data_IF_564421371196
#
_entry.id   IF_564421371196
#
_cell.length_a   1.000
_cell.length_b   1.000
_cell.length_c   1.000
_cell.angle_alpha   90.00
_cell.angle_beta   90.00
_cell.angle_gamma   90.00
#
_symmetry.space_group_name_H-M   'P 1'
#
loop_
_entity.id
_entity.type
_entity.pdbx_description
1 polymer ?
#
# COMPACT_ATOMS: atom_id res chain seq x y z
N UNK A 1 10.16 21.47 -10.31
CA UNK A 1 9.68 21.78 -9.29
C UNK A 1 9.09 20.52 -8.69
N UNK A 2 9.99 20.46 -7.33
CA UNK A 2 9.50 18.81 -6.29
C UNK A 2 8.50 18.36 -6.31
N UNK A 3 8.02 17.16 -6.72
CA UNK A 3 6.90 16.27 -5.91
C UNK A 3 7.32 16.07 -4.43
N UNK A 4 6.44 16.69 -3.87
CA UNK A 4 6.23 16.84 -2.29
C UNK A 4 4.55 16.35 -2.05
N UNK A 5 4.45 15.00 -2.74
CA UNK A 5 3.34 14.82 -1.80
C UNK A 5 3.38 13.62 -0.69
N UNK A 6 4.87 13.42 -0.37
CA UNK A 6 5.20 12.20 1.13
C UNK A 6 6.75 12.42 1.94
N UNK A 7 7.86 13.02 0.57
CA UNK A 7 8.98 13.65 1.41
C UNK A 7 8.98 13.71 2.64
N UNK A 8 7.76 14.87 2.70
CA UNK A 8 7.77 15.32 4.40
C UNK A 8 6.91 14.02 5.92
N UNK A 9 6.63 12.82 5.06
CA UNK A 9 6.61 12.02 6.17
C UNK A 9 8.21 11.03 6.07
N UNK A 10 8.81 11.06 5.42
CA UNK A 10 10.15 10.62 5.37
C UNK A 10 11.37 11.89 6.10
N UNK A 11 11.37 12.97 5.41
CA UNK A 11 12.46 14.24 5.74
C UNK A 11 12.15 14.20 7.60
N UNK A 12 11.36 13.60 8.42
CA UNK A 12 11.12 13.73 9.96
C UNK A 12 12.19 12.59 10.29
N UNK A 13 11.98 11.54 9.71
CA UNK A 13 12.78 10.21 10.29
C UNK A 13 14.25 10.50 10.02
N UNK A 14 14.87 11.38 9.09
CA UNK A 14 16.79 11.30 8.71
C UNK A 14 17.06 12.10 9.98
N UNK A 15 16.24 12.80 10.73
CA UNK A 15 16.57 13.89 11.71
C UNK A 15 16.74 13.70 13.09
N UNK A 16 16.68 12.36 13.40
CA UNK A 16 16.69 11.69 14.33
C UNK A 16 17.44 10.18 14.71
N UNK A 17 18.32 9.84 13.91
CA UNK A 17 19.55 9.37 14.37
C UNK A 17 20.98 9.57 14.82
N UNK A 18 20.34 10.00 16.54
CA UNK A 18 21.34 9.58 17.30
C UNK A 18 20.76 10.40 18.52
N UNK A 19 20.41 9.68 19.22
CA UNK A 19 20.24 9.74 20.57
C UNK A 19 18.62 9.56 21.14
N UNK A 20 18.94 8.81 22.15
CA UNK A 20 17.94 7.96 22.68
C UNK A 20 15.89 7.61 22.96
N UNK A 21 16.05 6.25 22.74
CA UNK A 21 14.77 5.87 22.66
C UNK A 21 13.43 6.69 23.08
N UNK A 22 12.61 6.99 22.74
CA UNK A 22 11.52 7.25 22.42
C UNK A 22 10.18 7.04 21.20
N UNK A 23 9.88 5.80 21.73
CA UNK A 23 8.81 5.60 20.48
C UNK A 23 7.67 6.12 19.98
N UNK A 24 7.45 7.00 18.87
CA UNK A 24 6.77 6.84 18.23
C UNK A 24 5.49 5.82 17.94
N UNK A 25 4.05 5.67 18.68
CA UNK A 25 3.09 5.25 17.95
C UNK A 25 2.13 6.11 16.92
N UNK A 26 2.05 5.35 15.83
CA UNK A 26 1.32 6.01 14.82
C UNK A 26 0.26 5.36 14.56
N UNK A 27 -0.72 6.31 14.91
CA UNK A 27 -2.15 5.33 14.94
C UNK A 27 -3.40 6.06 13.32
N UNK A 28 -3.77 5.25 12.38
CA UNK A 28 -4.52 5.70 11.23
C UNK A 28 -5.89 5.14 11.61
N UNK A 29 -6.29 6.97 11.67
CA UNK A 29 -8.20 6.35 11.50
C UNK A 29 -8.66 7.31 10.39
N UNK A 30 -9.58 6.87 9.44
CA UNK A 30 -10.45 7.64 8.58
C UNK A 30 -9.19 7.98 7.35
N UNK A 31 -8.01 7.40 6.83
CA UNK A 31 -6.96 7.37 5.78
C UNK A 31 -6.68 9.17 5.82
N UNK A 32 -6.85 9.63 7.48
CA UNK A 32 -5.65 10.71 8.03
C UNK A 32 -4.72 10.42 9.08
N UNK A 33 -3.43 10.72 9.14
CA UNK A 33 -2.60 10.05 9.65
C UNK A 33 -2.64 11.50 11.06
N UNK A 34 -3.28 10.96 12.11
CA UNK A 34 -3.06 12.24 13.45
C UNK A 34 -1.44 11.51 14.13
N UNK A 35 -0.56 12.71 14.26
CA UNK A 35 0.58 12.55 14.93
C UNK A 35 0.38 13.03 16.32
N UNK A 36 -0.03 12.16 17.58
CA UNK A 36 -0.24 12.69 18.56
C UNK A 36 0.88 12.20 19.45
N UNK A 37 2.06 13.13 19.96
CA UNK A 37 3.33 12.99 20.70
C UNK A 37 2.97 12.75 22.26
N UNK A 38 2.82 11.30 22.86
CA UNK A 38 2.43 10.90 23.66
C UNK A 38 3.79 10.74 24.68
N UNK A 39 4.43 11.49 25.53
CA UNK A 39 5.56 11.26 26.42
C UNK A 39 4.85 10.07 27.23
N UNK A 40 6.03 9.24 27.31
CA UNK A 40 5.59 8.12 28.45
C UNK A 40 6.62 8.60 29.59
N UNK A 41 6.66 8.66 30.98
CA UNK A 41 7.67 9.09 31.87
C UNK A 41 8.14 7.43 32.24
N UNK A 42 9.17 7.61 32.16
CA UNK A 42 10.23 6.45 31.71
C UNK A 42 9.57 5.74 33.83
N UNK A 43 9.14 4.45 34.06
CA UNK A 43 8.51 3.78 35.18
C UNK A 43 10.16 2.80 35.29
N UNK A 44 10.22 3.20 36.52
CA UNK A 44 11.40 2.25 37.27
C UNK A 44 11.05 0.77 37.45
N UNK A 45 11.80 0.16 37.29
CA UNK A 45 11.87 -1.85 37.14
C UNK A 45 11.23 -2.07 37.78
N UNK A 46 11.13 -2.09 39.16
CA UNK A 46 10.81 -2.29 39.74
C UNK A 46 8.83 -2.59 39.74
N UNK A 47 8.34 -2.13 39.20
CA UNK A 47 6.70 -2.28 38.81
C UNK A 47 6.58 -3.07 37.51
N UNK A 48 7.84 -3.87 36.85
CA UNK A 48 7.50 -5.01 36.05
C UNK A 48 7.01 -6.44 37.20
N UNK A 49 7.51 -5.94 37.99
CA UNK A 49 7.45 -7.35 38.95
C UNK A 49 6.19 -7.38 40.07
N UNK A 50 5.57 -6.35 40.27
CA UNK A 50 4.12 -6.55 40.44
C UNK A 50 2.75 -6.78 39.80
N UNK A 51 3.26 -6.34 38.07
CA UNK A 51 2.29 -6.89 37.41
C UNK A 51 1.97 -8.38 37.37
N UNK A 52 3.33 -9.04 37.46
CA UNK A 52 3.13 -11.00 37.73
C UNK A 52 2.38 -11.33 38.63
N UNK A 53 3.07 -10.46 40.02
CA UNK A 53 2.28 -11.01 41.04
C UNK A 53 1.05 -11.11 40.80
N UNK A 54 0.27 -9.93 40.37
CA UNK A 54 -1.12 -9.38 40.22
C UNK A 54 -2.06 -10.30 39.58
N UNK A 55 -1.19 -10.74 38.12
CA UNK A 55 -1.35 -11.35 37.30
C UNK A 55 -1.93 -13.31 38.02
N UNK A 56 -1.09 -13.47 39.10
CA UNK A 56 -0.98 -14.76 39.50
C UNK A 56 -2.09 -14.91 40.62
N UNK A 57 -2.33 -13.32 41.21
CA UNK A 57 -3.55 -13.97 42.05
C UNK A 57 -5.03 -13.45 41.82
N UNK A 58 -4.91 -13.04 40.43
CA UNK A 58 -6.59 -12.80 39.74
C UNK A 58 -6.66 -14.35 38.83
N UNK A 59 -5.97 -15.22 38.83
CA UNK A 59 -6.34 -16.42 38.36
C UNK A 59 -6.92 -17.22 39.29
N UNK A 60 -7.17 -16.79 40.75
CA UNK A 60 -7.64 -17.95 42.02
C UNK A 60 -9.28 -17.64 41.97
N UNK A 61 -9.86 -16.58 41.57
CA UNK A 61 -11.51 -16.10 41.90
C UNK A 61 -12.53 -16.33 40.56
N UNK A 62 -12.47 -16.44 39.08
CA UNK A 62 -13.18 -17.09 38.60
C UNK A 62 -13.61 -18.35 38.36
N UNK A 63 -15.04 -18.76 39.06
CA UNK A 63 -15.79 -20.19 39.23
C UNK A 63 -15.60 -20.41 37.77
N UNK A 64 -15.52 -21.86 37.88
CA UNK A 64 -16.07 -22.35 35.97
C UNK A 64 -17.18 -21.95 35.46
N UNK A 65 -16.76 -21.33 34.15
CA UNK A 65 -17.56 -20.43 33.50
C UNK A 65 -16.60 -20.71 32.07
N UNK A 66 -16.38 -21.56 31.69
CA UNK A 66 -16.24 -21.00 30.04
C UNK A 66 -14.34 -20.85 30.53
N UNK A 67 -13.30 -21.83 30.50
CA UNK A 67 -12.29 -21.70 30.04
C UNK A 67 -12.18 -21.90 28.75
N UNK A 68 -12.34 -20.32 27.80
CA UNK A 68 -11.76 -20.33 26.60
C UNK A 68 -10.26 -20.83 26.20
N UNK A 69 -10.34 -22.04 25.74
CA UNK A 69 -8.88 -22.16 25.03
C UNK A 69 -7.90 -21.01 24.48
N UNK A 70 -7.03 -20.83 25.01
CA UNK A 70 -6.08 -19.57 24.42
C UNK A 70 -6.01 -20.19 23.17
N UNK A 71 -6.67 -19.57 22.42
CA UNK A 71 -6.68 -20.15 20.92
C UNK A 71 -5.44 -20.08 20.05
N UNK A 72 -4.91 -21.20 19.54
CA UNK A 72 -3.15 -21.50 19.35
C UNK A 72 -3.49 -20.15 18.10
N UNK A 73 -2.24 -18.80 18.36
CA UNK A 73 -2.70 -18.27 17.14
C UNK A 73 -2.05 -18.63 15.56
N UNK A 74 -1.62 -19.78 15.56
CA UNK A 74 -1.40 -20.58 14.60
C UNK A 74 -2.37 -21.52 13.66
N UNK A 75 -3.83 -21.71 14.31
CA UNK A 75 -4.78 -21.61 14.00
C UNK A 75 -5.72 -21.48 13.54
N UNK A 76 -6.57 -21.43 12.26
CA UNK A 76 -7.63 -20.56 11.82
C UNK A 76 -8.56 -20.01 13.23
N UNK A 77 -9.00 -19.20 12.89
CA UNK A 77 -10.42 -18.64 14.54
C UNK A 77 -11.33 -19.60 13.87
N UNK A 78 -11.96 -20.75 14.60
CA UNK A 78 -13.24 -21.10 13.81
C UNK A 78 -14.48 -19.91 13.68
N UNK A 79 -14.25 -18.67 14.27
CA UNK A 79 -15.69 -18.14 13.86
C UNK A 79 -15.13 -17.39 12.98
N UNK A 80 -14.51 -17.73 12.42
CA UNK A 80 -14.35 -16.79 10.18
C UNK A 80 -14.99 -18.28 9.85
N UNK A 81 -16.23 -17.82 9.77
CA UNK A 81 -16.43 -18.95 8.17
C UNK A 81 -15.90 -18.77 6.97
N UNK A 82 -15.80 -19.57 5.71
CA UNK A 82 -15.13 -19.32 4.87
C UNK A 82 -13.89 -19.77 4.53
N UNK A 83 -13.36 -19.71 3.26
CA UNK A 83 -12.22 -19.71 2.99
C UNK A 83 -11.09 -18.18 2.76
N UNK A 84 -9.89 -18.76 3.69
CA UNK A 84 -9.18 -17.57 3.66
C UNK A 84 -9.39 -16.57 2.78
N UNK A 85 -9.11 -15.25 3.07
CA UNK A 85 -9.19 -14.15 1.82
C UNK A 85 -8.63 -12.73 3.06
N UNK A 86 -8.69 -11.38 2.03
CA UNK A 86 -8.22 -10.24 2.59
C UNK A 86 -9.03 -9.85 3.29
N UNK A 87 -10.44 -9.81 3.70
CA UNK A 87 -11.02 -9.64 4.27
C UNK A 87 -11.82 -9.84 5.74
N UNK A 88 -11.26 -11.17 5.79
CA UNK A 88 -11.37 -12.34 7.05
C UNK A 88 -9.93 -11.70 7.53
N UNK A 89 -8.68 -11.58 7.38
CA UNK A 89 -7.35 -11.30 7.63
C UNK A 89 -7.77 -9.51 8.78
N UNK A 90 -8.63 -8.70 7.88
CA UNK A 90 -8.59 -7.31 7.84
C UNK A 90 -9.87 -7.58 8.91
N UNK A 91 -11.10 -8.38 9.55
CA UNK A 91 -11.65 -8.07 10.34
C UNK A 91 -10.66 -8.40 11.50
N UNK A 92 -9.91 -9.82 11.70
CA UNK A 92 -9.07 -10.15 12.49
C UNK A 92 -8.00 -8.75 13.54
N UNK A 93 -7.55 -7.60 12.02
CA UNK A 93 -6.42 -7.17 12.25
C UNK A 93 -7.36 -6.06 13.36
N UNK A 94 -8.45 -5.26 12.76
CA UNK A 94 -9.41 -4.65 13.17
C UNK A 94 -9.74 -4.59 14.75
N UNK A 95 -9.82 -5.99 14.83
CA UNK A 95 -10.28 -6.31 16.55
C UNK A 95 -8.63 -6.61 17.58
N UNK A 96 -7.59 -6.55 16.68
CA UNK A 96 -5.88 -6.32 17.33
C UNK A 96 -5.71 -8.08 17.19
N UNK A 97 -6.37 -8.91 16.60
CA UNK A 97 -5.76 -10.63 16.75
C UNK A 97 -4.51 -10.10 15.39
N UNK A 98 -3.67 -9.87 15.59
CA UNK A 98 -2.65 -9.33 14.87
C UNK A 98 -2.33 -10.33 14.11
N UNK A 99 -2.01 -11.76 14.79
CA UNK A 99 -0.79 -12.41 14.52
C UNK A 99 -1.95 -13.55 13.84
N UNK A 100 -2.75 -13.75 14.18
CA UNK A 100 -3.94 -14.48 12.94
C UNK A 100 -4.30 -13.42 12.00
N UNK A 101 -4.28 -12.55 11.96
CA UNK A 101 -4.15 -11.99 10.72
C UNK A 101 -3.50 -12.27 9.98
N UNK A 102 -2.12 -12.19 9.86
CA UNK A 102 -1.11 -12.33 9.18
C UNK A 102 -0.98 -13.63 8.86
N UNK A 103 -1.41 -14.50 9.50
CA UNK A 103 -1.76 -15.89 9.03
C UNK A 103 -2.62 -16.19 8.42
N UNK A 104 -3.89 -15.83 8.44
CA UNK A 104 -5.00 -15.63 7.74
C UNK A 104 -4.66 -14.95 5.99
N UNK A 105 -3.78 -14.25 6.10
CA UNK A 105 -3.54 -13.26 4.83
C UNK A 105 -2.13 -14.22 4.36
N UNK A 106 -1.54 -14.70 5.38
CA UNK A 106 -0.61 -15.59 4.39
C UNK A 106 -1.16 -16.72 3.66
N UNK A 107 -2.37 -17.56 4.62
CA UNK A 107 -3.14 -18.83 3.49
C UNK A 107 -3.69 -17.96 3.04
N UNK A 108 -4.77 -16.69 2.52
CA UNK A 108 -4.59 -16.30 1.58
C UNK A 108 -4.03 -16.04 0.66
N UNK A 109 -2.78 -15.75 0.65
CA UNK A 109 -1.96 -15.69 -0.61
C UNK A 109 -1.42 -16.83 -1.51
N UNK A 110 -1.26 -18.09 -0.17
CA UNK A 110 -1.05 -19.25 -0.41
C UNK A 110 -1.66 -20.45 -1.30
N UNK A 111 -2.94 -20.61 -1.07
CA UNK A 111 -4.18 -20.84 -1.41
C UNK A 111 -4.89 -20.46 -2.56
N UNK A 112 -4.82 -19.04 -2.56
CA UNK A 112 -6.06 -18.30 -3.52
C UNK A 112 -5.18 -17.24 -4.14
N UNK A 113 -4.24 -16.88 -4.14
CA UNK A 113 -3.51 -16.00 -4.90
C UNK A 113 -3.69 -14.39 -4.51
N UNK A 114 -4.84 -14.72 -3.42
CA UNK A 114 -5.35 -13.28 -3.12
C UNK A 114 -4.25 -11.86 -2.60
N UNK A 115 -4.31 -11.06 -4.02
CA UNK A 115 -3.93 -9.58 -4.46
C UNK A 115 -4.11 -8.80 -2.70
N UNK A 116 -5.07 -8.95 -2.58
CA UNK A 116 -5.92 -7.82 -1.61
C UNK A 116 -4.74 -8.61 -0.43
N UNK A 117 -4.96 -9.69 0.07
CA UNK A 117 -4.19 -10.01 1.37
C UNK A 117 -2.37 -10.00 1.04
N UNK A 118 -2.32 -10.61 -0.22
CA UNK A 118 -0.78 -10.00 -0.01
C UNK A 118 0.06 -8.49 0.23
N UNK A 119 -1.32 -7.27 -0.35
CA UNK A 119 -0.94 -5.97 0.11
C UNK A 119 -1.18 -5.87 1.13
N UNK A 120 -2.20 -6.28 2.04
CA UNK A 120 -1.90 -6.22 3.44
C UNK A 120 -0.61 -6.90 4.11
N UNK A 121 -0.52 -7.66 3.59
CA UNK A 121 1.05 -8.27 4.25
C UNK A 121 2.30 -7.32 3.96
N UNK A 122 2.31 -6.81 2.72
CA UNK A 122 3.20 -5.99 2.17
C UNK A 122 3.17 -4.53 3.16
N UNK A 123 1.82 -4.13 3.52
CA UNK A 123 2.51 -3.09 4.47
C UNK A 123 2.30 -3.53 5.58
N UNK A 124 2.33 -4.31 6.15
CA UNK A 124 2.79 -4.78 7.76
C UNK A 124 4.28 -5.05 8.01
N UNK A 125 4.35 -5.50 6.98
CA UNK A 125 5.72 -5.05 6.86
C UNK A 125 6.73 -4.31 6.46
N UNK A 126 6.17 -3.34 5.68
CA UNK A 126 6.50 -2.45 5.45
C UNK A 126 6.51 -0.99 6.46
N UNK A 127 5.61 -0.49 6.94
CA UNK A 127 4.91 0.10 7.70
C UNK A 127 5.45 -0.13 9.46
N UNK A 128 6.05 -1.51 9.75
CA UNK A 128 6.32 -2.48 10.96
C UNK A 128 5.07 -1.91 12.10
N UNK A 129 3.71 -1.91 11.63
CA UNK A 129 3.09 -1.43 12.48
C UNK A 129 2.32 -2.81 13.89
N UNK A 130 2.75 -3.88 13.51
CA UNK A 130 2.80 -5.23 14.17
C UNK A 130 3.74 -6.34 14.33
N UNK A 131 4.46 -5.99 13.03
CA UNK A 131 5.85 -6.72 12.85
C UNK A 131 6.68 -6.03 12.48
N UNK A 132 7.95 -7.14 13.07
CA UNK A 132 9.25 -6.27 12.32
C UNK A 132 9.19 -5.83 11.02
N UNK A 133 10.06 -4.57 10.80
CA UNK A 133 10.17 -3.65 9.82
C UNK A 133 10.81 -5.00 8.70
N UNK A 134 10.25 -5.58 7.75
CA UNK A 134 11.39 -6.35 6.57
C UNK A 134 10.87 -5.88 5.00
N UNK A 135 11.69 -4.62 4.78
CA UNK A 135 11.37 -4.45 3.35
C UNK A 135 11.28 -5.64 2.17
N UNK A 136 12.38 -6.24 2.46
CA UNK A 136 12.61 -7.22 1.10
C UNK A 136 11.29 -8.09 1.32
N UNK A 137 10.63 -8.70 2.24
CA UNK A 137 9.41 -8.84 2.43
C UNK A 137 8.11 -8.07 1.77
N UNK A 138 8.34 -6.93 1.98
CA UNK A 138 7.42 -6.27 1.62
C UNK A 138 7.63 -5.93 0.16
N UNK A 139 8.64 -5.80 -0.35
CA UNK A 139 8.55 -5.37 -1.56
C UNK A 139 8.11 -7.30 -2.61
N UNK A 140 8.66 -8.13 -1.85
CA UNK A 140 7.84 -9.75 -2.42
C UNK A 140 6.33 -9.49 -2.38
N UNK A 141 5.76 -9.19 -1.37
CA UNK A 141 4.27 -9.36 -1.17
C UNK A 141 3.74 -7.93 -2.12
N UNK A 142 4.13 -7.25 -2.33
CA UNK A 142 3.58 -5.68 -3.19
C UNK A 142 4.25 -6.67 -4.81
N UNK A 143 4.87 -6.99 -5.03
CA UNK A 143 4.91 -7.68 -6.33
C UNK A 143 3.78 -9.28 -6.82
N UNK A 144 3.59 -9.81 -5.69
CA UNK A 144 2.51 -10.66 -5.75
C UNK A 144 1.40 -9.90 -6.02
N UNK A 145 1.04 -9.38 -5.21
CA UNK A 145 -0.54 -8.71 -4.81
C UNK A 145 -0.35 -7.69 -6.31
N UNK A 146 0.51 -6.98 -6.43
CA UNK A 146 0.76 -6.27 -8.03
C UNK A 146 0.71 -7.10 -9.36
N UNK A 147 0.99 -8.09 -9.39
CA UNK A 147 0.79 -9.19 -10.34
C UNK A 147 -0.65 -9.78 -10.53
N UNK A 148 -1.28 -9.72 -9.22
CA UNK A 148 -2.39 -10.86 -9.59
C UNK A 148 -3.41 -9.69 -9.57
N UNK A 149 -3.57 -8.18 -10.23
CA UNK A 149 -3.82 -7.05 -10.23
C UNK A 149 -4.65 -6.19 -8.98
N UNK A 150 -3.70 -6.56 -7.87
CA UNK A 150 -4.19 -5.76 -7.11
C UNK A 150 -4.00 -4.07 -6.94
N UNK A 151 -4.81 -2.92 -7.36
CA UNK A 151 -4.39 -1.61 -7.59
C UNK A 151 -3.76 -0.69 -6.51
N UNK A 152 -3.42 -1.21 -5.38
CA UNK A 152 -2.94 -0.70 -4.34
C UNK A 152 -1.44 -1.22 -4.34
N UNK A 153 -1.53 -2.81 -4.36
CA UNK A 153 -0.30 -3.15 -4.75
C UNK A 153 0.59 -2.54 -5.95
N UNK A 154 -0.05 -2.21 -7.00
CA UNK A 154 0.38 -1.59 -8.16
C UNK A 154 0.80 -0.07 -7.92
N UNK A 155 0.31 0.36 -7.40
CA UNK A 155 0.60 2.02 -6.84
C UNK A 155 1.92 1.82 -6.19
N UNK A 156 1.74 1.30 -5.08
CA UNK A 156 2.55 1.38 -4.03
C UNK A 156 4.14 0.61 -4.66
N UNK A 157 3.99 -0.61 -5.54
CA UNK A 157 5.14 -0.64 -6.59
C UNK A 157 5.77 0.23 -7.42
N UNK A 158 4.94 0.76 -7.85
CA UNK A 158 5.31 1.84 -8.48
C UNK A 158 5.85 3.10 -7.87
N UNK A 159 5.37 3.26 -6.70
CA UNK A 159 6.44 4.18 -5.95
C UNK A 159 7.55 3.35 -5.70
N UNK A 160 7.89 2.31 -4.94
CA UNK A 160 8.75 1.63 -4.73
C UNK A 160 10.05 2.07 -5.70
N UNK A 161 9.89 1.66 -7.03
CA UNK A 161 10.34 1.57 -8.22
C UNK A 161 10.54 3.22 -8.24
N UNK A 162 9.68 3.91 -8.28
CA UNK A 162 9.84 5.41 -8.21
C UNK A 162 11.11 6.17 -7.58
N UNK A 163 11.04 5.54 -6.39
CA UNK A 163 11.74 6.19 -4.96
C UNK A 163 12.87 5.27 -4.53
N UNK A 164 13.31 3.86 -5.59
CA UNK A 164 14.34 3.28 -5.11
C UNK A 164 14.27 2.53 -3.98
N UNK A 165 13.23 2.32 -3.13
CA UNK A 165 13.01 1.89 -1.69
C UNK A 165 12.86 0.48 -1.47
N UNK A 166 13.80 -0.09 -1.05
CA UNK A 166 13.85 -1.74 -1.32
C UNK A 166 14.04 -2.40 -2.37
N UNK A 167 13.80 -1.77 -3.79
CA UNK A 167 14.48 -1.90 -5.33
C UNK A 167 15.14 -0.85 -5.69
N UNK A 168 16.35 -1.44 -6.92
CA UNK A 168 16.97 -0.11 -7.76
C UNK A 168 15.42 0.65 -8.84
N UNK A 169 16.27 2.27 -8.17
CA UNK A 169 15.50 2.81 -9.28
C UNK A 169 14.97 2.60 -10.49
N UNK A 170 14.00 2.69 -10.96
CA UNK A 170 13.52 2.57 -11.89
C UNK A 170 12.18 3.03 -12.47
N UNK A 171 11.93 4.18 -13.50
CA UNK A 171 11.25 5.18 -13.64
C UNK A 171 9.94 4.72 -15.02
N UNK A 172 10.94 3.36 -15.67
CA UNK A 172 10.00 3.23 -16.81
C UNK A 172 9.25 1.89 -15.87
N UNK A 173 9.60 1.24 -15.07
CA UNK A 173 8.75 0.13 -14.34
C UNK A 173 7.79 0.82 -13.22
N UNK A 174 8.22 1.91 -12.57
CA UNK A 174 7.48 2.65 -12.10
C UNK A 174 6.15 2.85 -12.87
N UNK A 175 6.34 4.05 -14.16
CA UNK A 175 5.33 4.19 -14.86
C UNK A 175 4.08 3.01 -15.34
N UNK A 176 4.84 1.82 -15.36
CA UNK A 176 4.12 0.50 -15.60
C UNK A 176 3.30 0.24 -14.62
N UNK A 177 3.44 -0.14 -13.52
CA UNK A 177 2.93 -0.20 -12.85
C UNK A 177 1.59 0.84 -12.24
N UNK A 178 1.93 2.06 -11.95
CA UNK A 178 1.19 3.19 -12.15
C UNK A 178 0.35 2.95 -13.10
N UNK A 179 0.45 2.92 -14.39
CA UNK A 179 -0.52 3.15 -15.18
C UNK A 179 -1.31 1.61 -14.92
N UNK A 180 -0.73 0.41 -14.73
CA UNK A 180 -1.78 -0.67 -14.51
C UNK A 180 -2.80 -0.42 -13.30
N UNK A 181 -2.37 0.22 -11.96
CA UNK A 181 -3.03 0.32 -11.16
C UNK A 181 -4.77 1.59 -11.78
N UNK A 182 -3.49 2.95 -12.02
CA UNK A 182 -4.52 4.11 -13.02
C UNK A 182 -5.82 3.49 -13.99
N UNK A 183 -5.41 2.82 -14.69
CA UNK A 183 -6.36 1.96 -15.61
C UNK A 183 -7.63 1.55 -14.82
N UNK A 184 -7.45 0.98 -13.47
CA UNK A 184 -8.51 0.32 -12.52
C UNK A 184 -8.70 1.42 -11.75
N UNK A 185 -8.81 2.93 -11.91
CA UNK A 185 -9.30 3.80 -11.61
C UNK A 185 -8.62 4.68 -10.06
N UNK A 186 -7.34 3.84 -9.66
CA UNK A 186 -6.56 4.11 -8.93
C UNK A 186 -6.68 5.72 -8.54
N UNK A 187 -7.13 6.25 -7.88
CA UNK A 187 -6.55 8.32 -7.73
C UNK A 187 -5.03 8.62 -7.71
N UNK A 188 -4.72 7.79 -6.32
CA UNK A 188 -3.34 8.49 -6.44
C UNK A 188 -2.51 7.77 -7.34
N UNK A 189 -2.62 6.68 -8.09
CA UNK A 189 -1.80 6.23 -9.54
C UNK A 189 -2.26 6.85 -10.26
N UNK A 190 -3.70 7.82 -10.94
CA UNK A 190 -3.91 8.08 -11.50
C UNK A 190 -3.28 9.57 -11.80
N UNK A 191 -2.92 10.33 -10.47
CA UNK A 191 -2.41 11.40 -10.63
C UNK A 191 -0.64 11.73 -10.57
N UNK A 192 0.05 10.02 -10.23
CA UNK A 192 1.86 9.87 -10.35
C UNK A 192 2.08 9.63 -11.95
N UNK A 193 0.67 8.74 -12.40
CA UNK A 193 1.25 8.52 -14.27
C UNK A 193 1.15 9.78 -14.66
N UNK A 194 0.28 10.98 -14.66
CA UNK A 194 -0.04 11.76 -14.96
C UNK A 194 1.14 12.80 -15.04
N UNK A 195 2.01 13.48 -13.99
CA UNK A 195 3.28 13.34 -13.82
C UNK A 195 3.77 13.17 -14.77
N UNK A 196 4.39 11.92 -14.87
CA UNK A 196 4.95 10.99 -15.21
C UNK A 196 5.06 11.43 -16.96
N UNK A 197 3.62 11.14 -17.60
CA UNK A 197 3.20 11.58 -18.78
C UNK A 197 3.62 13.21 -19.29
N UNK A 198 3.27 14.50 -17.93
CA UNK A 198 3.49 15.62 -18.05
C UNK A 198 5.05 15.72 -17.91
N UNK A 199 6.12 15.47 -17.46
CA UNK A 199 7.35 15.29 -17.35
C UNK A 199 7.95 14.24 -18.60
N UNK A 200 7.61 13.98 -18.63
CA UNK A 200 8.34 12.13 -20.11
C UNK A 200 9.24 11.37 -19.13
N UNK A 201 9.35 11.02 -18.03
CA UNK A 201 10.04 10.47 -17.19
C UNK A 201 9.19 9.05 -17.13
N UNK A 202 10.43 8.14 -17.44
CA UNK A 202 9.67 6.80 -17.65
C UNK A 202 8.81 6.33 -18.80
N UNK A 203 7.89 7.42 -18.94
CA UNK A 203 7.20 7.06 -20.59
C UNK A 203 7.63 8.19 -21.46
N UNK A 204 7.13 8.62 -22.82
CA UNK A 204 7.13 9.46 -23.56
C UNK A 204 6.17 10.87 -23.02
N UNK A 205 6.44 11.74 -22.96
CA UNK A 205 5.77 12.97 -23.00
C UNK A 205 4.93 13.26 -23.21
N UNK A 206 3.38 13.20 -22.71
CA UNK A 206 1.70 13.16 -23.55
C UNK A 206 0.96 14.46 -22.44
N UNK A 207 0.69 15.83 -22.95
CA UNK A 207 -0.42 16.54 -22.34
C UNK A 207 -1.56 15.48 -22.38
N UNK A 208 -1.97 15.15 -23.46
CA UNK A 208 -3.46 14.74 -23.57
C UNK A 208 -3.57 13.55 -22.52
N UNK A 209 -2.80 12.76 -22.82
CA UNK A 209 -2.58 11.79 -21.25
C UNK A 209 -2.74 12.46 -19.78
N UNK A 210 -1.42 13.35 -19.29
CA UNK A 210 -1.59 13.66 -18.26
C UNK A 210 -2.64 14.46 -17.72
N UNK A 211 -2.85 15.24 -18.46
CA UNK A 211 -5.03 16.14 -18.33
C UNK A 211 -6.00 14.87 -18.14
N UNK A 212 -5.99 14.03 -19.14
CA UNK A 212 -6.95 12.52 -18.92
C UNK A 212 -6.41 12.00 -17.40
N UNK A 213 -5.58 12.22 -16.63
CA UNK A 213 -5.09 11.19 -15.47
C UNK A 213 -5.61 12.01 -14.75
N UNK A 214 -5.10 13.56 -14.49
CA UNK A 214 -5.48 14.49 -13.41
C UNK A 214 -6.72 14.56 -13.15
N UNK A 215 -7.41 14.87 -14.42
CA UNK A 215 -9.06 15.04 -14.35
C UNK A 215 -9.50 13.77 -13.62
N UNK A 216 -9.11 12.29 -13.86
CA UNK A 216 -9.53 10.97 -13.34
C UNK A 216 -9.46 10.90 -11.60
N UNK A 217 -8.04 11.80 -11.66
CA UNK A 217 -7.61 11.81 -10.11
C UNK A 217 -8.52 12.26 -8.97
N UNK A 218 -8.48 14.13 -9.76
CA UNK A 218 -9.84 14.47 -9.08
C UNK A 218 -11.22 14.01 -8.69
N UNK A 219 -11.79 13.53 -9.80
CA UNK A 219 -13.00 12.59 -10.00
C UNK A 219 -12.86 11.02 -8.93
N UNK A 220 -11.94 10.75 -8.92
CA UNK A 220 -11.24 9.55 -8.08
C UNK A 220 -11.56 10.16 -6.60
N UNK A 221 -11.29 10.98 -6.11
CA UNK A 221 -11.32 11.70 -4.94
C UNK A 221 -9.68 11.86 -4.22
N UNK A 222 -8.79 12.44 -5.41
CA UNK A 222 -7.41 13.09 -4.98
C UNK A 222 -7.40 14.37 -5.45
N UNK A 223 -7.93 15.86 -5.05
CA UNK A 223 -7.91 16.54 -5.70
C UNK A 223 -6.76 17.46 -5.23
N UNK A 224 -6.54 17.54 -3.77
CA UNK A 224 -5.42 17.94 -3.49
C UNK A 224 -4.06 18.54 -4.05
N UNK A 225 -3.95 17.82 -4.81
CA UNK A 225 -2.82 18.07 -5.57
C UNK A 225 -3.33 18.18 -7.44
N UNK A 226 -3.84 16.88 -7.87
CA UNK A 226 -4.26 16.72 -9.15
C UNK A 226 -4.71 17.83 -9.68
N UNK A 227 -5.96 18.74 -8.93
CA UNK A 227 -6.39 20.13 -9.31
C UNK A 227 -5.18 21.18 -9.64
N UNK A 228 -3.90 21.57 -8.76
CA UNK A 228 -3.38 22.64 -8.99
C UNK A 228 -2.39 22.12 -10.64
N UNK A 229 -2.04 20.27 -10.69
CA UNK A 229 -1.41 20.01 -11.62
C UNK A 229 -2.32 20.31 -12.96
N UNK A 230 -3.40 19.89 -12.84
CA UNK A 230 -4.24 19.92 -14.23
C UNK A 230 -4.79 21.57 -14.53
N UNK A 231 -4.79 22.63 -13.57
CA UNK A 231 -4.88 23.80 -13.93
C UNK A 231 -3.42 24.34 -14.31
N UNK A 232 -2.21 24.12 -13.50
CA UNK A 232 -0.99 24.85 -14.63
C UNK A 232 -0.69 23.76 -15.51
N UNK A 233 -1.09 22.61 -16.23
CA UNK A 233 -1.33 22.30 -17.28
C UNK A 233 -1.77 22.58 -18.32
N UNK A 234 -2.85 22.68 -18.29
CA UNK A 234 -4.07 22.91 -18.94
C UNK A 234 -3.71 24.69 -19.88
N UNK A 235 -2.91 25.53 -18.93
CA UNK A 235 -2.81 27.33 -19.32
C UNK A 235 -1.66 26.62 -20.23
N UNK A 236 -0.79 25.93 -20.33
CA UNK A 236 -0.04 25.52 -21.74
C UNK A 236 -0.28 24.68 -23.04
N UNK A 237 -1.62 24.03 -22.77
CA UNK A 237 -2.49 22.92 -23.52
C UNK A 237 -2.91 23.76 -24.54
N UNK A 238 -3.03 23.77 -25.80
CA UNK A 238 -4.35 23.91 -26.96
C UNK A 238 -5.30 23.51 -26.53
N UNK A 239 -6.33 24.43 -26.83
CA UNK A 239 -8.03 24.18 -27.21
C UNK A 239 -8.04 22.93 -27.56
N UNK A 240 -7.58 22.05 -28.70
CA UNK A 240 -7.89 20.76 -29.45
C UNK A 240 -7.36 19.88 -28.15
N UNK A 241 -6.10 20.18 -27.93
CA UNK A 241 -5.30 18.56 -26.67
C UNK A 241 -6.22 18.62 -25.29
N UNK A 242 -7.17 19.60 -25.02
CA UNK A 242 -8.10 19.48 -24.02
C UNK A 242 -9.02 18.73 -24.05
N UNK A 243 -9.98 19.30 -25.32
CA UNK A 243 -11.03 18.81 -26.07
C UNK A 243 -10.86 17.49 -26.21
N UNK A 244 -9.92 16.77 -27.08
CA UNK A 244 -9.29 15.15 -26.56
C UNK A 244 -9.00 14.47 -25.17
N UNK A 245 -8.43 15.14 -24.73
CA UNK A 245 -8.06 14.39 -23.43
C UNK A 245 -9.82 14.76 -22.41
N UNK A 246 -10.24 15.16 -22.71
CA UNK A 246 -11.64 15.18 -21.96
C UNK A 246 -12.81 14.44 -22.56
N UNK A 247 -12.49 14.39 -23.90
CA UNK A 247 -13.34 12.75 -25.12
C UNK A 247 -12.23 11.89 -24.30
N UNK A 248 -11.28 11.50 -24.01
CA UNK A 248 -10.68 10.30 -23.27
C UNK A 248 -11.36 10.31 -21.70
N UNK A 249 -11.10 11.35 -20.84
CA UNK A 249 -11.60 11.12 -19.96
C UNK A 249 -13.49 10.55 -19.58
N UNK A 250 -14.36 10.98 -20.48
CA UNK A 250 -15.43 10.65 -20.36
C UNK A 250 -15.76 9.13 -21.11
N UNK A 251 -14.82 9.03 -21.77
CA UNK A 251 -14.64 7.46 -22.52
C UNK A 251 -14.25 6.54 -21.69
N UNK A 252 -13.45 7.13 -20.59
CA UNK A 252 -12.50 6.32 -19.39
C UNK A 252 -13.71 4.66 -18.89
N UNK A 253 -12.83 3.78 -18.92
CA UNK A 253 -13.93 2.69 -17.74
C UNK A 253 -12.92 1.85 -17.12
N UNK A 254 -12.89 1.79 -15.76
CA UNK A 254 -11.83 1.31 -15.02
C UNK A 254 -11.82 -0.15 -15.23
N UNK A 255 -10.79 -1.05 -15.55
CA UNK A 255 -10.30 -2.16 -15.41
C UNK A 255 -10.66 -3.15 -14.75
N UNK A 256 -11.54 -4.44 -14.45
CA UNK A 256 -10.90 -5.03 -13.29
C UNK A 256 -9.80 -5.77 -12.91
N UNK A 257 -9.85 -6.23 -12.20
CA UNK A 257 -8.42 -6.84 -11.06
C UNK A 257 -7.81 -7.94 -12.19
N UNK A 258 -8.91 -9.00 -12.89
CA UNK A 258 -8.28 -9.96 -13.34
C UNK A 258 -8.10 -9.12 -15.32
N UNK A 259 -8.76 -8.59 -15.78
CA UNK A 259 -8.01 -7.75 -16.62
C UNK A 259 -6.73 -7.26 -16.65
N UNK A 260 -6.63 -6.32 -15.55
CA UNK A 260 -5.53 -5.93 -15.05
C UNK A 260 -4.06 -6.83 -15.01
N UNK A 261 -4.41 -8.38 -13.98
CA UNK A 261 -3.22 -9.57 -13.64
C UNK A 261 -3.54 -9.88 -15.26
N UNK A 262 -4.37 -9.75 -16.25
CA UNK A 262 -4.35 -10.44 -17.21
C UNK A 262 -3.29 -10.23 -18.10
N UNK A 263 -2.92 -8.34 -18.33
CA UNK A 263 -2.71 -7.62 -19.10
C UNK A 263 -0.58 -7.69 -19.17
N UNK A 264 -0.87 -7.47 -17.37
CA UNK A 264 0.36 -7.55 -16.71
C UNK A 264 1.22 -9.36 -17.17
N UNK A 265 0.46 -10.23 -16.94
CA UNK A 265 1.32 -11.79 -17.17
C UNK A 265 1.63 -11.94 -18.66
N UNK A 266 0.77 -10.98 -19.94
CA UNK A 266 1.11 -10.87 -21.05
C UNK A 266 2.52 -10.43 -21.37
N UNK A 267 2.43 -9.29 -20.42
CA UNK A 267 4.11 -8.39 -20.78
C UNK A 267 4.81 -8.60 -20.37
N UNK A 268 4.92 -9.53 -19.15
CA UNK A 268 5.77 -10.28 -18.32
C UNK A 268 6.68 -10.97 -19.77
N UNK A 269 5.73 -11.94 -20.18
CA UNK A 269 6.15 -13.09 -21.52
C UNK A 269 6.81 -12.15 -22.62
N UNK A 270 6.17 -11.13 -23.28
CA UNK A 270 6.95 -10.89 -24.47
C UNK A 270 8.45 -10.36 -23.41
N UNK A 271 8.67 -9.93 -22.85
CA UNK A 271 9.47 -9.48 -22.44
C UNK A 271 10.77 -10.74 -21.86
N UNK A 272 10.42 -11.85 -21.43
CA UNK A 272 11.44 -13.00 -21.56
C UNK A 272 11.44 -13.58 -23.03
N UNK A 273 10.34 -13.49 -24.02
CA UNK A 273 10.44 -13.94 -25.08
C UNK A 273 11.05 -13.28 -25.93
N UNK A 274 11.65 -12.19 -25.56
CA UNK A 274 12.28 -10.89 -26.39
C UNK A 274 13.94 -11.41 -25.93
N UNK A 275 14.30 -11.53 -25.28
CA UNK A 275 15.78 -11.47 -24.80
C UNK A 275 16.40 -13.51 -25.22
N UNK A 276 15.37 -14.03 -26.06
CA UNK A 276 15.50 -15.44 -26.65
C UNK A 276 16.14 -15.66 -28.17
N UNK A 277 16.53 -13.91 -28.33
CA UNK A 277 16.60 -14.01 -29.94
C UNK A 277 18.22 -13.26 -30.02
N UNK A 278 19.40 -13.50 -29.63
CA UNK A 278 20.32 -13.44 -30.56
C UNK A 278 21.56 -14.04 -29.98
N UNK A 279 21.88 -14.80 -31.41
CA UNK A 279 22.94 -15.97 -31.00
C UNK A 279 24.76 -15.35 -30.73
#
# INVERSE_FOLDING_TARGET
MQIIADGRKFSAWRRMGSGKQGGLKMYRKNGAIVSRLMEIPAKPVWMATLIVLAGLIFSMSIGAAGAGVLADPTKPDPSIEGAPNEASGQDLYQRGFYEQALAEWERAVEQKKDGGAAFQLAEAYFDAAVVERDIAKAVKYYTMGAEWGDPRAQADLGTLFDKGWGVPKDLAKAAKWYEASAKQGHPSAQYNIGVMYEEGEGVAADKVKAYMYYQLAIEGGFPKFATEALENLSAKMEPAEIKEATKMVRAFKPMTREESAAEMSVTARSLTDGEAVSP
#
